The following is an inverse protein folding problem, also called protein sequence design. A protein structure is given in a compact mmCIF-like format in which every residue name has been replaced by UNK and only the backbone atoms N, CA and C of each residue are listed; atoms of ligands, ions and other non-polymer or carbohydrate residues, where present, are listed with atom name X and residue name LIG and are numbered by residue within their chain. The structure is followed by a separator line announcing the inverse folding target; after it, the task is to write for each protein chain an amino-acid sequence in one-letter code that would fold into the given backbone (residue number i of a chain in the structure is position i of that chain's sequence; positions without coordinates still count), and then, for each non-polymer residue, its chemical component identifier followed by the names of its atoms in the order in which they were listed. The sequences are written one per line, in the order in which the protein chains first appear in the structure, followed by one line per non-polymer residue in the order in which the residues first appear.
data_IF_421065033820
#
_entry.id   IF_421065033820
#
_cell.length_a   1.000
_cell.length_b   1.000
_cell.length_c   1.000
_cell.angle_alpha   90.00
_cell.angle_beta   90.00
_cell.angle_gamma   90.00
#
_symmetry.space_group_name_H-M   'P 1'
#
loop_
_entity.id
_entity.type
_entity.pdbx_description
1 polymer ?
#
# COMPACT_ATOMS: atom_id res chain seq x y z
N UNK A 1 -2.53 38.44 34.79
CA UNK A 1 -3.24 38.08 33.28
C UNK A 1 -1.98 38.42 32.17
N UNK A 2 -1.86 37.03 31.33
CA UNK A 2 -0.67 36.48 30.29
C UNK A 2 -1.77 36.84 28.93
N UNK A 3 -1.33 38.01 28.16
CA UNK A 3 -1.70 37.92 26.63
C UNK A 3 -1.87 36.82 26.19
N UNK A 4 -2.35 35.69 25.22
CA UNK A 4 -1.75 34.87 24.05
C UNK A 4 -1.09 35.55 23.16
N UNK A 5 -0.12 34.82 22.89
CA UNK A 5 0.93 35.25 22.01
C UNK A 5 0.26 34.85 20.44
N UNK A 6 -0.27 35.75 19.65
CA UNK A 6 -0.94 35.50 18.06
C UNK A 6 0.00 34.47 17.57
N UNK A 7 -0.16 33.69 16.46
CA UNK A 7 0.88 33.06 15.85
C UNK A 7 0.19 32.99 14.53
N UNK A 8 1.62 33.67 14.20
CA UNK A 8 1.61 34.21 13.13
C UNK A 8 0.72 33.23 11.70
N UNK A 9 1.03 31.86 11.90
CA UNK A 9 -0.06 31.24 10.69
C UNK A 9 -1.11 31.78 10.98
N UNK A 10 -2.29 31.85 11.95
CA UNK A 10 -3.54 31.80 11.80
C UNK A 10 -3.75 33.32 10.78
N UNK A 11 -3.22 33.93 10.56
CA UNK A 11 -2.94 35.02 9.89
C UNK A 11 -3.24 34.62 7.95
N UNK A 12 -2.35 33.78 7.82
CA UNK A 12 -2.19 32.66 6.28
C UNK A 12 -3.98 32.10 6.05
N UNK A 13 -4.51 31.40 7.15
CA UNK A 13 -5.58 30.41 6.87
C UNK A 13 -6.78 31.34 6.86
N UNK A 14 -6.85 32.62 7.40
CA UNK A 14 -7.71 33.23 7.20
C UNK A 14 -8.55 34.01 6.08
N UNK A 15 -7.16 34.06 5.30
CA UNK A 15 -7.63 35.30 3.97
C UNK A 15 -8.40 33.99 3.15
N UNK A 16 -8.78 33.05 2.92
CA UNK A 16 -9.52 32.98 1.69
C UNK A 16 -10.68 31.99 2.25
N UNK A 17 -10.65 31.44 3.80
CA UNK A 17 -12.17 30.70 4.22
C UNK A 17 -13.11 31.37 5.22
N UNK A 18 -14.01 31.35 4.46
CA UNK A 18 -15.11 31.17 5.55
C UNK A 18 -15.71 30.48 6.24
N UNK A 19 -15.02 29.29 6.84
CA UNK A 19 -15.25 27.88 7.38
C UNK A 19 -14.54 28.42 8.84
N UNK A 20 -14.40 28.73 10.00
CA UNK A 20 -14.30 28.73 11.50
C UNK A 20 -13.82 27.32 11.75
N UNK A 21 -13.20 26.32 11.93
CA UNK A 21 -13.23 24.95 12.15
C UNK A 21 -12.30 25.77 14.03
N UNK A 22 -13.07 25.38 15.07
CA UNK A 22 -12.51 25.81 16.47
C UNK A 22 -12.02 24.52 16.93
N UNK A 23 -11.06 24.27 16.93
CA UNK A 23 -10.27 22.92 16.89
C UNK A 23 -10.10 23.29 18.78
N UNK A 24 -10.50 22.09 19.35
CA UNK A 24 -10.38 22.24 20.78
C UNK A 24 -8.91 22.05 20.82
N UNK A 25 -8.22 22.64 22.13
CA UNK A 25 -6.69 21.78 22.66
C UNK A 25 -6.98 20.73 23.04
N UNK A 26 -5.52 19.89 22.67
CA UNK A 26 -5.42 18.39 22.50
C UNK A 26 -4.73 18.76 24.05
N UNK A 27 -5.34 17.84 24.86
CA UNK A 27 -4.82 17.56 26.31
C UNK A 27 -4.29 16.26 26.42
N UNK A 28 -3.10 16.04 26.41
CA UNK A 28 -2.31 15.02 26.87
C UNK A 28 -2.57 14.82 28.18
N UNK A 29 -3.77 13.83 28.84
CA UNK A 29 -3.88 13.86 30.63
C UNK A 29 -2.99 11.96 30.24
N UNK A 30 -2.10 11.91 31.29
CA UNK A 30 -2.13 10.53 31.47
C UNK A 30 -2.86 9.59 32.40
N UNK A 31 -4.30 10.22 32.36
CA UNK A 31 -5.08 9.72 33.27
C UNK A 31 -5.75 8.99 31.92
N UNK A 32 -6.35 7.55 31.74
CA UNK A 32 -7.04 6.78 30.66
C UNK A 32 -8.48 7.87 30.42
N UNK A 33 -8.89 7.92 29.33
CA UNK A 33 -9.64 8.65 29.01
C UNK A 33 -10.94 7.78 28.83
N UNK A 34 -12.38 8.45 28.53
CA UNK A 34 -13.89 7.37 28.89
C UNK A 34 -13.57 6.76 28.05
N UNK A 35 -13.14 6.84 26.70
CA UNK A 35 -13.06 6.34 25.65
C UNK A 35 -12.17 4.73 25.35
N UNK A 36 -11.19 4.88 26.20
CA UNK A 36 -10.00 4.47 26.44
C UNK A 36 -10.64 3.18 27.82
N UNK A 37 -11.37 3.28 28.28
CA UNK A 37 -12.26 2.54 29.39
C UNK A 37 -13.70 1.88 29.34
N UNK A 38 -14.12 2.42 28.18
CA UNK A 38 -14.99 1.58 27.62
C UNK A 38 -14.50 0.45 26.62
N UNK A 39 -13.43 0.59 25.89
CA UNK A 39 -12.44 -0.43 25.18
C UNK A 39 -12.16 -1.20 25.59
N UNK A 40 -12.45 -0.98 27.21
CA UNK A 40 -11.37 -2.19 28.31
C UNK A 40 -12.89 -2.63 29.04
N UNK A 41 -13.84 -2.07 28.95
CA UNK A 41 -15.31 -2.39 29.20
C UNK A 41 -15.14 -2.65 31.26
N UNK A 42 -14.11 -1.22 31.44
CA UNK A 42 -14.51 -0.86 32.54
C UNK A 42 -15.26 0.27 32.96
N UNK A 43 -16.20 0.83 31.88
CA UNK A 43 -17.33 1.90 31.71
C UNK A 43 -18.31 1.58 30.58
N UNK A 44 -19.35 1.62 31.25
CA UNK A 44 -20.55 0.67 30.31
C UNK A 44 -21.66 1.81 29.97
N UNK A 45 -21.39 2.89 29.85
CA UNK A 45 -21.80 4.24 29.01
C UNK A 45 -21.40 4.73 27.66
N UNK A 46 -22.01 5.06 26.93
CA UNK A 46 -20.99 5.30 25.84
C UNK A 46 -21.13 6.56 25.30
N UNK A 47 -20.37 7.58 24.94
CA UNK A 47 -19.68 9.33 24.62
C UNK A 47 -20.29 8.87 23.89
N UNK A 48 -21.38 10.15 23.65
CA UNK A 48 -22.82 10.38 22.94
C UNK A 48 -21.98 11.44 21.66
N UNK A 49 -20.59 11.93 21.95
CA UNK A 49 -20.43 12.84 20.43
C UNK A 49 -18.71 12.90 20.53
N UNK A 50 -18.33 11.60 20.54
CA UNK A 50 -17.08 11.05 20.22
C UNK A 50 -16.63 10.71 18.86
N UNK A 51 -15.86 10.70 17.93
CA UNK A 51 -15.16 10.22 16.81
C UNK A 51 -13.95 9.20 17.20
N UNK A 52 -13.72 7.78 17.57
CA UNK A 52 -13.03 7.04 17.25
C UNK A 52 -12.06 6.73 16.16
N UNK A 53 -10.65 7.06 16.31
CA UNK A 53 -10.09 7.12 15.47
C UNK A 53 -8.77 6.12 15.59
N UNK A 54 -9.26 4.82 15.37
CA UNK A 54 -8.25 3.62 15.96
C UNK A 54 -7.20 3.77 14.82
N UNK A 55 -6.40 3.78 14.75
CA UNK A 55 -4.94 3.66 14.15
C UNK A 55 -4.33 2.26 14.35
N UNK A 56 -4.41 1.13 13.53
CA UNK A 56 -3.70 0.30 13.87
C UNK A 56 -2.52 0.29 13.36
N UNK A 57 -1.63 0.94 14.50
CA UNK A 57 -0.12 0.43 14.94
C UNK A 57 -0.33 -1.05 14.70
N UNK A 58 0.19 -1.48 13.98
CA UNK A 58 0.95 -2.58 14.39
C UNK A 58 1.85 -2.71 14.51
N UNK A 59 2.29 -2.85 16.65
CA UNK A 59 3.77 -2.52 16.99
C UNK A 59 4.43 -3.74 16.55
N UNK A 60 5.17 -3.57 15.70
CA UNK A 60 6.91 -4.37 15.15
C UNK A 60 7.56 -4.40 17.19
N UNK A 61 6.46 -5.23 17.54
CA UNK A 61 7.36 -6.09 18.80
C UNK A 61 7.79 -7.52 18.36
N UNK A 62 8.31 -8.05 17.66
CA UNK A 62 9.36 -9.36 17.76
C UNK A 62 10.09 -9.24 16.84
N UNK A 63 11.56 -8.37 17.60
CA UNK A 63 13.19 -8.45 17.09
C UNK A 63 13.11 -8.91 18.78
N UNK A 64 13.31 -10.25 19.16
CA UNK A 64 13.92 -10.84 20.80
C UNK A 64 13.17 -12.18 20.60
N UNK A 65 13.12 -13.29 19.85
CA UNK A 65 13.56 -14.17 20.47
C UNK A 65 14.68 -15.47 19.49
N UNK A 66 15.57 -14.58 19.46
CA UNK A 66 16.98 -15.89 19.80
C UNK A 66 17.44 -17.16 20.31
N UNK A 67 16.46 -17.99 20.37
CA UNK A 67 16.69 -19.19 21.26
C UNK A 67 15.21 -20.09 21.23
N UNK A 68 15.21 -21.60 20.76
CA UNK A 68 14.32 -22.25 21.17
C UNK A 68 12.43 -22.88 20.90
N UNK A 69 12.24 -23.79 20.16
CA UNK A 69 11.11 -24.28 19.78
C UNK A 69 9.94 -22.93 18.97
N UNK A 70 10.13 -23.23 17.83
CA UNK A 70 8.83 -22.59 17.33
C UNK A 70 7.93 -23.60 17.46
N UNK A 71 6.77 -23.28 18.36
CA UNK A 71 5.50 -23.94 18.02
C UNK A 71 4.61 -23.71 17.13
N UNK A 72 4.50 -25.08 16.47
CA UNK A 72 3.65 -25.44 15.30
C UNK A 72 2.96 -24.36 14.38
N UNK A 73 2.06 -23.47 15.64
CA UNK A 73 1.58 -22.29 15.16
C UNK A 73 1.57 -21.39 14.50
N UNK A 74 2.72 -20.90 15.45
CA UNK A 74 3.13 -19.47 15.30
C UNK A 74 4.07 -19.18 13.51
N UNK A 75 4.34 -20.47 13.45
CA UNK A 75 5.03 -20.01 12.17
C UNK A 75 3.85 -19.88 10.52
N UNK A 76 2.68 -20.26 11.17
CA UNK A 76 1.44 -20.77 9.90
C UNK A 76 0.69 -19.21 10.29
N UNK A 77 0.67 -18.47 11.37
CA UNK A 77 -0.14 -17.36 11.74
C UNK A 77 1.04 -16.15 11.34
N UNK A 78 2.35 -15.91 11.46
CA UNK A 78 2.99 -15.24 10.94
C UNK A 78 3.28 -15.21 9.17
N UNK A 79 3.08 -16.26 8.78
CA UNK A 79 2.95 -16.40 7.43
C UNK A 79 1.94 -15.60 6.62
N UNK A 80 0.06 -16.19 7.11
CA UNK A 80 -0.90 -15.37 7.03
C UNK A 80 -0.89 -14.32 7.47
N UNK A 81 -0.11 -13.35 8.26
CA UNK A 81 -0.12 -11.82 8.96
C UNK A 81 0.47 -11.57 7.72
N UNK A 82 1.78 -11.79 7.21
CA UNK A 82 2.31 -11.40 5.82
C UNK A 82 1.75 -11.34 5.19
N UNK A 83 0.94 -12.77 4.15
CA UNK A 83 0.05 -12.43 3.66
C UNK A 83 -1.22 -11.91 3.15
N UNK A 84 -1.49 -11.16 4.40
CA UNK A 84 -2.05 -9.94 4.29
C UNK A 84 -1.62 -8.61 4.01
N UNK A 85 -0.42 -8.62 4.42
CA UNK A 85 0.28 -7.37 4.94
C UNK A 85 0.39 -7.12 3.22
N UNK A 86 1.14 -8.08 2.45
CA UNK A 86 1.88 -7.90 0.94
C UNK A 86 0.80 -7.62 0.08
N UNK A 87 -0.55 -8.45 0.15
CA UNK A 87 -1.58 -7.93 -0.33
C UNK A 87 -2.32 -7.32 0.00
N UNK A 88 -2.05 -6.25 0.78
CA UNK A 88 -3.01 -4.83 1.25
C UNK A 88 -2.01 -3.98 0.14
N UNK A 89 -0.37 -4.01 0.44
CA UNK A 89 0.83 -2.78 -0.61
C UNK A 89 0.03 -3.41 -1.90
N UNK A 90 -0.06 -4.50 -2.28
CA UNK A 90 -0.65 -4.39 -3.95
C UNK A 90 -2.04 -3.69 -3.71
N UNK A 91 -3.03 -3.88 -2.68
CA UNK A 91 -3.89 -3.34 -3.28
C UNK A 91 -4.12 -1.59 -2.91
N UNK A 92 -3.34 -0.99 -1.94
CA UNK A 92 -2.85 0.09 -2.34
C UNK A 92 -2.25 1.24 -2.99
N UNK A 93 -1.41 0.50 -3.61
CA UNK A 93 -1.07 0.35 -5.03
C UNK A 93 -1.68 0.74 -6.43
N UNK A 94 -2.77 -0.40 -6.35
CA UNK A 94 -3.62 -0.80 -7.27
C UNK A 94 -3.96 0.43 -8.04
N UNK A 95 -4.67 1.89 -7.36
CA UNK A 95 -4.66 3.05 -8.14
C UNK A 95 -3.72 3.75 -8.89
N UNK A 96 -2.83 3.72 -8.49
CA UNK A 96 -1.54 4.52 -8.85
C UNK A 96 -0.92 3.48 -10.33
N UNK A 97 -0.86 2.58 -9.62
CA UNK A 97 -0.46 1.67 -10.99
C UNK A 97 -1.11 1.50 -12.38
N UNK A 98 -2.64 1.31 -12.31
CA UNK A 98 -3.92 1.59 -13.35
C UNK A 98 -3.48 3.09 -13.88
N UNK A 99 -3.38 4.43 -12.89
CA UNK A 99 -2.96 5.67 -14.12
C UNK A 99 -1.90 5.33 -14.81
N UNK A 100 -0.71 4.93 -14.37
CA UNK A 100 0.32 4.82 -15.21
C UNK A 100 0.40 4.31 -15.93
N UNK A 101 -0.53 3.01 -15.94
CA UNK A 101 -0.11 1.80 -16.83
C UNK A 101 -1.39 2.65 -18.00
N UNK A 102 -2.43 3.08 -17.89
CA UNK A 102 -3.09 3.68 -18.70
C UNK A 102 -2.25 5.19 -19.42
N UNK A 103 -1.45 5.87 -18.65
CA UNK A 103 -0.81 7.27 -18.99
C UNK A 103 0.52 6.34 -20.11
N UNK A 104 0.72 4.90 -20.40
CA UNK A 104 1.79 4.30 -21.01
C UNK A 104 3.01 4.39 -20.74
N UNK A 105 3.07 5.03 -19.29
CA UNK A 105 4.16 5.09 -18.47
C UNK A 105 4.81 3.51 -18.15
N UNK A 106 3.94 2.60 -17.61
CA UNK A 106 4.08 1.45 -16.71
C UNK A 106 3.45 0.17 -17.99
N UNK A 107 3.75 -1.11 -17.50
CA UNK A 107 3.35 -2.14 -18.14
C UNK A 107 3.22 -3.59 -17.68
N UNK A 108 2.60 -3.92 -18.03
CA UNK A 108 3.01 -5.50 -17.31
C UNK A 108 3.81 -6.50 -17.90
N UNK A 109 5.21 -7.23 -17.19
CA UNK A 109 5.74 -8.19 -17.89
C UNK A 109 5.02 -9.65 -17.57
N UNK A 110 5.23 -10.59 -18.71
CA UNK A 110 4.83 -11.98 -18.53
C UNK A 110 5.49 -12.82 -17.63
N UNK A 111 6.50 -11.89 -17.38
CA UNK A 111 7.30 -12.33 -15.68
C UNK A 111 6.49 -11.91 -14.25
N UNK A 112 5.18 -11.59 -14.76
CA UNK A 112 4.29 -11.63 -13.83
C UNK A 112 4.74 -9.59 -12.95
N UNK A 113 6.05 -8.74 -13.39
CA UNK A 113 6.08 -7.67 -13.23
C UNK A 113 5.78 -6.62 -13.63
N UNK A 114 5.73 -5.40 -13.01
CA UNK A 114 5.16 -3.97 -13.92
C UNK A 114 7.15 -3.44 -14.15
N UNK A 115 7.33 -3.23 -15.33
CA UNK A 115 8.30 -2.38 -16.08
C UNK A 115 8.04 -1.08 -16.50
N UNK A 116 9.12 -0.42 -15.93
CA UNK A 116 8.31 1.24 -17.40
C UNK A 116 8.83 1.03 -18.81
N UNK A 117 7.83 1.46 -19.10
CA UNK A 117 7.46 1.44 -20.83
C UNK A 117 8.68 2.42 -21.22
N UNK A 118 9.65 1.69 -22.36
CA UNK A 118 10.91 2.80 -22.96
C UNK A 118 10.02 3.99 -23.84
N UNK A 119 10.53 5.10 -23.99
CA UNK A 119 10.67 5.83 -24.36
C UNK A 119 10.35 6.00 -26.37
N UNK A 120 11.30 4.78 -26.70
CA UNK A 120 10.93 4.87 -27.87
C UNK A 120 9.60 3.95 -28.64
N UNK A 121 9.36 3.11 -27.34
CA UNK A 121 8.09 2.24 -27.60
C UNK A 121 6.67 3.09 -27.37
N UNK A 122 6.66 3.87 -26.63
CA UNK A 122 5.75 5.04 -26.06
C UNK A 122 6.07 5.97 -26.73
N UNK A 123 5.58 7.07 -27.01
CA UNK A 123 6.12 8.37 -27.26
C UNK A 123 5.76 9.19 -26.11
N UNK A 124 6.75 10.50 -25.49
CA UNK A 124 6.42 11.39 -24.49
C UNK A 124 4.89 11.44 -24.54
N UNK A 125 3.92 11.06 -23.26
CA UNK A 125 2.99 11.98 -22.74
C UNK A 125 2.83 13.08 -21.97
N UNK A 126 3.07 14.57 -22.18
CA UNK A 126 3.58 15.31 -21.66
C UNK A 126 3.83 15.41 -20.39
N UNK A 127 2.65 15.36 -19.20
CA UNK A 127 2.59 15.12 -18.00
C UNK A 127 3.37 13.63 -17.61
N UNK A 128 3.01 12.99 -17.64
CA UNK A 128 3.68 11.82 -16.95
C UNK A 128 4.98 11.27 -17.18
N UNK A 129 5.88 12.13 -18.60
CA UNK A 129 7.21 11.36 -18.90
C UNK A 129 7.87 12.27 -18.26
N UNK A 130 8.11 13.41 -17.63
CA UNK A 130 8.96 14.00 -17.50
C UNK A 130 9.88 13.00 -16.48
N UNK A 131 11.06 13.05 -15.60
CA UNK A 131 12.39 12.47 -15.33
C UNK A 131 11.42 12.19 -13.77
N UNK A 132 11.26 13.14 -12.98
CA UNK A 132 10.58 12.96 -11.82
C UNK A 132 8.88 11.89 -11.45
N UNK A 133 8.42 12.09 -12.88
CA UNK A 133 7.19 11.09 -12.92
C UNK A 133 7.48 9.67 -13.09
N UNK A 134 8.69 9.89 -13.88
CA UNK A 134 9.30 8.58 -14.53
C UNK A 134 9.93 7.91 -13.18
N UNK A 135 10.58 8.50 -11.91
CA UNK A 135 11.27 7.67 -10.52
C UNK A 135 10.08 7.22 -9.96
N UNK A 136 8.90 8.56 -9.72
CA UNK A 136 7.46 7.76 -8.68
C UNK A 136 7.13 6.35 -9.61
N UNK A 137 6.96 6.38 -11.13
CA UNK A 137 6.50 5.20 -11.42
C UNK A 137 7.68 4.14 -11.34
N UNK A 138 8.76 4.34 -11.44
CA UNK A 138 9.94 2.68 -11.30
C UNK A 138 9.71 2.70 -9.37
N UNK A 139 9.62 3.37 -8.87
CA UNK A 139 9.18 3.18 -7.44
C UNK A 139 7.61 2.85 -7.12
N UNK A 140 6.87 3.09 -8.02
CA UNK A 140 5.57 2.05 -7.51
C UNK A 140 5.69 1.02 -8.18
N UNK A 141 6.42 0.86 -9.19
CA UNK A 141 6.19 -0.50 -9.89
C UNK A 141 7.57 -1.40 -9.08
N UNK A 142 9.01 -1.05 -8.33
CA UNK A 142 9.58 -1.97 -7.60
C UNK A 142 8.24 -2.09 -5.97
N UNK A 143 8.02 -1.82 -5.58
CA UNK A 143 7.20 -1.36 -4.82
C UNK A 143 6.31 -2.90 -4.38
N UNK A 144 5.29 -2.44 -6.00
CA UNK A 144 4.41 -3.66 -6.34
C UNK A 144 5.37 -5.31 -6.73
N UNK A 145 6.54 -4.78 -7.08
CA UNK A 145 7.14 -5.96 -7.45
C UNK A 145 7.77 -7.14 -6.28
N UNK A 146 7.78 -6.38 -5.23
CA UNK A 146 8.22 -6.78 -4.27
C UNK A 146 7.57 -7.98 -3.84
N UNK A 147 6.12 -7.22 -3.20
CA UNK A 147 5.20 -8.11 -2.37
C UNK A 147 4.83 -9.26 -3.52
N UNK A 148 4.63 -8.89 -5.06
CA UNK A 148 4.57 -9.81 -6.07
C UNK A 148 5.01 -11.09 -5.94
N UNK A 149 6.70 -10.76 -6.34
CA UNK A 149 7.50 -11.85 -5.73
C UNK A 149 7.28 -12.99 -4.53
N UNK A 150 6.89 -11.88 -3.77
CA UNK A 150 6.74 -12.84 -2.67
C UNK A 150 5.88 -13.99 -2.66
N UNK A 151 4.62 -13.42 -2.78
CA UNK A 151 3.30 -14.16 -3.04
C UNK A 151 3.39 -15.07 -4.07
N UNK A 152 3.92 -15.10 -5.09
CA UNK A 152 4.45 -15.67 -6.45
C UNK A 152 5.28 -17.29 -5.21
N UNK A 153 6.19 -16.48 -4.74
CA UNK A 153 6.73 -17.85 -3.90
C UNK A 153 6.16 -18.66 -2.61
N UNK A 154 5.40 -18.05 -2.05
CA UNK A 154 4.52 -18.24 -0.77
C UNK A 154 3.59 -18.91 -1.71
N UNK A 155 2.86 -18.87 -2.73
CA UNK A 155 1.71 -19.72 -3.73
C UNK A 155 2.19 -21.50 -4.16
N UNK A 156 3.24 -20.88 -4.13
CA UNK A 156 4.17 -21.99 -5.28
C UNK A 156 4.85 -22.90 -4.05
N UNK A 157 5.30 -22.80 -3.14
CA UNK A 157 5.74 -23.81 -1.63
C UNK A 157 4.47 -23.94 -0.93
N UNK A 158 3.20 -23.75 -1.08
CA UNK A 158 2.03 -24.28 -0.42
C UNK A 158 1.29 -24.77 -1.43
N UNK A 159 1.77 -25.08 -2.39
CA UNK A 159 1.07 -25.80 -3.57
C UNK A 159 1.70 -27.38 -3.58
N UNK A 160 0.54 -28.20 -3.98
CA UNK A 160 1.33 -29.75 -4.10
C UNK A 160 2.46 -29.73 -5.42
N UNK A 161 3.84 -30.73 -4.95
CA UNK A 161 4.93 -30.74 -5.88
C UNK A 161 4.58 -30.74 -7.41
N UNK A 162 4.09 -31.25 -7.94
CA UNK A 162 3.28 -31.68 -9.29
C UNK A 162 2.88 -30.20 -10.24
N UNK A 163 2.30 -29.23 -9.08
CA UNK A 163 1.61 -28.59 -9.09
C UNK A 163 1.91 -26.85 -8.93
N UNK A 164 3.23 -27.15 -8.22
CA UNK A 164 4.03 -26.03 -8.19
C UNK A 164 4.17 -25.06 -9.17
N UNK A 165 4.67 -25.32 -10.01
CA UNK A 165 5.00 -24.47 -11.18
C UNK A 165 4.16 -23.86 -12.04
N UNK A 166 3.28 -24.82 -12.25
CA UNK A 166 1.82 -24.62 -12.69
C UNK A 166 1.04 -23.33 -12.17
N UNK A 167 0.93 -23.48 -10.74
CA UNK A 167 0.35 -22.81 -10.49
C UNK A 167 0.99 -20.97 -9.76
N UNK A 168 2.74 -21.52 -9.74
CA UNK A 168 3.33 -19.79 -10.17
C UNK A 168 3.31 -19.42 -11.34
N UNK A 169 2.78 -20.09 -12.42
CA UNK A 169 3.06 -19.69 -13.60
C UNK A 169 1.37 -19.14 -14.01
N UNK A 170 0.32 -19.78 -13.46
CA UNK A 170 -0.96 -19.12 -13.98
C UNK A 170 -1.23 -17.60 -12.90
N UNK A 171 -0.58 -17.86 -11.91
CA UNK A 171 -0.24 -16.27 -11.19
C UNK A 171 0.31 -15.75 -11.62
N UNK A 172 1.72 -15.50 -11.90
CA UNK A 172 2.29 -14.39 -12.84
C UNK A 172 1.43 -13.92 -14.15
N UNK A 173 1.18 -14.55 -15.04
CA UNK A 173 0.54 -14.80 -16.28
C UNK A 173 -0.71 -13.50 -15.88
N UNK A 174 -1.37 -13.47 -14.50
CA UNK A 174 -2.34 -13.17 -14.42
C UNK A 174 -2.62 -12.07 -14.76
N UNK A 175 -1.33 -11.11 -14.38
CA UNK A 175 -1.70 -9.83 -14.85
C UNK A 175 -1.51 -9.21 -15.96
N UNK A 176 -0.18 -9.74 -16.54
CA UNK A 176 -0.73 -9.74 -18.17
C UNK A 176 -1.21 -9.69 -19.07
N UNK A 177 -2.41 -10.79 -18.35
CA UNK A 177 -3.65 -11.56 -19.20
C UNK A 177 -5.11 -10.35 -18.64
N UNK A 178 -4.70 -9.64 -17.68
CA UNK A 178 -5.39 -8.56 -16.68
C UNK A 178 -5.62 -7.22 -17.68
N UNK A 179 -4.67 -7.08 -18.74
CA UNK A 179 -4.09 -6.25 -19.22
C UNK A 179 -5.47 -5.60 -20.15
N UNK A 180 -5.79 -4.35 -20.19
CA UNK A 180 -6.70 -3.57 -20.56
C UNK A 180 -5.88 -2.83 -22.13
N UNK A 181 -7.53 -2.80 -23.03
CA UNK A 181 -7.20 -2.69 -24.63
C UNK A 181 -6.28 -0.81 -24.30
N UNK A 182 -5.35 -0.95 -25.42
CA UNK A 182 -4.42 0.66 -25.27
C UNK A 182 -3.06 0.35 -24.44
N UNK A 183 -3.41 -0.54 -23.45
CA UNK A 183 -2.08 -0.77 -22.12
C UNK A 183 -0.99 -1.33 -23.35
N UNK A 184 0.46 -1.44 -22.52
CA UNK A 184 1.70 -1.98 -22.91
C UNK A 184 1.71 -3.53 -21.99
N UNK A 185 2.63 -4.11 -22.83
CA UNK A 185 2.25 -5.52 -22.53
C UNK A 185 4.18 -5.72 -22.79
N UNK A 186 4.75 -6.49 -21.79
CA UNK A 186 6.40 -7.30 -22.11
C UNK A 186 6.12 -8.49 -22.51
N UNK A 187 6.45 -9.15 -23.67
CA UNK A 187 6.18 -10.60 -23.89
C UNK A 187 7.39 -11.09 -23.57
N UNK A 188 7.05 -12.81 -23.32
CA UNK A 188 8.17 -13.99 -23.13
C UNK A 188 9.37 -13.16 -23.59
N UNK A 189 9.66 -13.01 -24.75
CA UNK A 189 10.21 -12.53 -25.91
C UNK A 189 11.28 -11.26 -25.31
N UNK A 190 10.65 -10.52 -24.17
CA UNK A 190 11.11 -9.16 -23.69
C UNK A 190 10.75 -7.92 -25.31
N UNK A 191 9.83 -8.60 -25.83
CA UNK A 191 8.95 -6.96 -26.32
C UNK A 191 8.10 -6.57 -26.22
N UNK A 192 7.83 -5.20 -26.56
CA UNK A 192 7.00 -4.62 -26.65
C UNK A 192 5.27 -4.27 -26.78
N UNK A 193 4.13 -5.19 -26.82
CA UNK A 193 3.30 -5.31 -27.39
C UNK A 193 2.35 -4.11 -26.72
N UNK A 194 1.21 -3.57 -27.66
CA UNK A 194 0.13 -3.43 -27.01
C UNK A 194 -1.15 -4.03 -27.41
N UNK A 195 -1.77 -4.18 -26.12
CA UNK A 195 -2.95 -4.54 -26.36
C UNK A 195 -3.92 -4.01 -26.90
N UNK A 196 -5.08 -4.95 -27.90
CA UNK A 196 -5.77 -4.27 -28.55
C UNK A 196 -7.76 -4.20 -28.16
#
# INVERSE_FOLDING_TARGET
MLQPVRDPIERIIRKGSCISIDIPPITLTPARTAAERQLIGEEGEVEEDGWLIASSQSTSEYDGVSGGQAVEGQGTMTALRRYHVETGVIEFYNEPVREYRAARVLGEGYDGRLHPVPAEVAPRQGRYRNPEEMAIAAQIASEVNRPREWLYSYHSQNAPADQSEDIKNKYLRRFYLEARSGEWVLDENNRWLRVR
#
